data_IF_616849148682
#
_entry.id   IF_616849148682
#
_cell.length_a   1.000
_cell.length_b   1.000
_cell.length_c   1.000
_cell.angle_alpha   90.00
_cell.angle_beta   90.00
_cell.angle_gamma   90.00
#
_symmetry.space_group_name_H-M   'P 1'
#
loop_
_entity.id
_entity.type
_entity.pdbx_description
1 polymer ?
#
# COMPACT_ATOMS: atom_id res chain seq x y z
N UNK A 1 -53.91 11.53 -21.88
CA UNK A 1 -53.45 10.49 -21.38
C UNK A 1 -51.84 10.32 -21.19
N UNK A 2 -51.02 10.49 -19.99
CA UNK A 2 -49.86 10.43 -19.65
C UNK A 2 -49.18 10.15 -20.44
N UNK A 3 -48.06 11.15 -20.87
CA UNK A 3 -46.97 11.54 -19.71
C UNK A 3 -45.57 11.54 -20.60
N UNK A 4 -44.98 11.80 -20.93
CA UNK A 4 -43.45 11.93 -21.65
C UNK A 4 -42.85 11.21 -20.62
N UNK A 5 -42.40 9.64 -20.48
CA UNK A 5 -41.54 9.08 -19.64
C UNK A 5 -40.21 9.87 -20.11
N UNK A 6 -39.74 10.58 -19.65
CA UNK A 6 -38.69 11.45 -19.51
C UNK A 6 -37.28 10.13 -19.26
N UNK A 7 -36.53 9.96 -20.35
CA UNK A 7 -35.08 9.84 -19.81
C UNK A 7 -34.79 9.88 -18.33
N UNK A 8 -34.71 8.80 -17.70
CA UNK A 8 -34.43 9.60 -15.94
C UNK A 8 -32.75 9.36 -15.88
N UNK A 9 -32.56 10.23 -16.75
CA UNK A 9 -30.73 10.45 -16.32
C UNK A 9 -31.16 10.96 -14.71
N UNK A 10 -30.30 10.37 -14.26
CA UNK A 10 -29.26 10.49 -12.89
C UNK A 10 -28.33 8.91 -12.33
N UNK A 11 -27.50 8.46 -13.75
CA UNK A 11 -26.26 7.90 -13.18
C UNK A 11 -25.53 9.23 -12.57
N UNK A 12 -25.22 9.62 -10.98
CA UNK A 12 -24.62 10.43 -10.30
C UNK A 12 -23.60 10.53 -10.99
N UNK A 13 -23.34 11.09 -11.72
CA UNK A 13 -21.39 12.18 -12.38
C UNK A 13 -20.61 11.97 -11.33
N UNK A 14 -20.01 10.85 -10.43
CA UNK A 14 -19.13 10.54 -9.99
C UNK A 14 -17.94 9.53 -10.87
N UNK A 15 -17.41 10.22 -11.64
CA UNK A 15 -16.41 8.93 -12.26
C UNK A 15 -16.36 7.76 -11.56
N UNK A 16 -17.07 6.95 -12.45
CA UNK A 16 -16.95 5.12 -12.00
C UNK A 16 -15.57 5.08 -11.84
N UNK A 17 -15.15 4.44 -10.45
CA UNK A 17 -14.06 3.97 -10.21
C UNK A 17 -14.25 2.65 -10.70
N UNK A 18 -13.62 2.34 -11.62
CA UNK A 18 -13.34 0.80 -11.92
C UNK A 18 -12.27 0.27 -11.16
N UNK A 19 -12.42 0.01 -9.82
CA UNK A 19 -11.90 -0.61 -8.83
C UNK A 19 -12.62 -1.33 -8.07
N UNK A 20 -12.16 -2.97 -8.05
CA UNK A 20 -12.93 -3.73 -7.40
C UNK A 20 -12.21 -4.14 -5.89
N UNK A 21 -13.24 -4.38 -4.83
CA UNK A 21 -12.58 -4.70 -3.32
C UNK A 21 -11.50 -5.65 -3.91
N UNK A 22 -11.69 -6.58 -4.80
CA UNK A 22 -10.37 -7.58 -5.20
C UNK A 22 -9.46 -6.77 -5.42
N UNK A 23 -9.02 -6.10 -6.31
CA UNK A 23 -8.02 -5.34 -6.87
C UNK A 23 -7.10 -4.61 -5.91
N UNK A 24 -7.89 -4.12 -4.52
CA UNK A 24 -6.99 -3.57 -3.76
C UNK A 24 -6.90 -5.08 -2.82
N UNK A 25 -7.70 -5.67 -2.40
CA UNK A 25 -7.29 -6.98 -1.67
C UNK A 25 -5.83 -7.35 -2.65
N UNK A 26 -5.97 -7.90 -3.93
CA UNK A 26 -4.67 -8.03 -4.24
C UNK A 26 -3.57 -7.00 -4.35
N UNK A 27 -4.07 -5.50 -4.56
CA UNK A 27 -2.81 -4.80 -3.89
C UNK A 27 -2.34 -4.65 -2.57
N UNK A 28 -3.09 -5.19 -1.71
CA UNK A 28 -2.64 -5.10 -0.18
C UNK A 28 -1.86 -6.76 0.07
N UNK A 29 -2.05 -7.46 -1.23
CA UNK A 29 -1.54 -8.83 -0.73
C UNK A 29 0.30 -8.28 -1.49
N UNK A 30 0.22 -7.57 -2.45
CA UNK A 30 1.41 -7.20 -3.11
C UNK A 30 2.27 -6.28 -2.37
N UNK A 31 2.04 -5.36 -1.58
CA UNK A 31 2.54 -4.67 -0.65
C UNK A 31 3.34 -5.48 0.57
N UNK A 32 2.20 -6.68 1.16
CA UNK A 32 2.89 -7.13 2.02
C UNK A 32 3.85 -8.66 1.55
N UNK A 33 3.75 -8.67 0.29
CA UNK A 33 5.23 -9.45 -0.72
C UNK A 33 6.28 -8.82 -0.94
N UNK A 34 5.66 -7.69 -1.03
CA UNK A 34 7.23 -6.54 -1.04
C UNK A 34 8.00 -6.41 0.04
N UNK A 35 7.11 -6.47 1.29
CA UNK A 35 7.56 -6.49 2.82
C UNK A 35 8.90 -7.50 3.00
N UNK A 36 7.98 -8.83 2.57
CA UNK A 36 8.79 -9.81 2.69
C UNK A 36 10.25 -9.78 1.81
N UNK A 37 10.14 -9.60 0.92
CA UNK A 37 11.25 -9.18 -0.22
C UNK A 37 11.83 -8.92 0.43
N UNK A 38 11.68 -7.44 0.67
CA UNK A 38 12.74 -6.21 1.34
C UNK A 38 13.24 -7.05 2.57
N UNK A 39 12.48 -7.62 3.68
CA UNK A 39 13.38 -8.39 4.69
C UNK A 39 14.56 -9.07 4.25
N UNK A 40 13.98 -10.04 3.06
CA UNK A 40 14.74 -11.29 3.19
C UNK A 40 16.36 -9.92 2.75
N UNK A 41 16.03 -9.46 1.32
CA UNK A 41 17.21 -8.74 0.98
C UNK A 41 18.32 -8.01 1.77
N UNK A 42 17.41 -7.34 2.51
CA UNK A 42 18.21 -6.88 4.06
C UNK A 42 18.99 -8.00 4.53
N UNK A 43 18.02 -8.75 5.14
CA UNK A 43 19.26 -10.11 6.29
C UNK A 43 20.35 -10.65 5.21
N UNK A 44 20.34 -10.52 4.27
CA UNK A 44 21.35 -11.11 3.28
C UNK A 44 22.52 -9.89 2.76
N UNK A 45 21.93 -8.58 3.15
CA UNK A 45 22.61 -7.72 3.05
C UNK A 45 23.65 -7.30 4.28
N UNK A 46 22.97 -7.47 5.46
CA UNK A 46 23.52 -7.66 6.54
C UNK A 46 24.50 -8.51 6.76
N UNK A 47 24.21 -9.40 6.38
CA UNK A 47 25.33 -10.62 6.56
C UNK A 47 26.38 -10.28 5.05
N UNK A 48 26.57 -9.79 4.07
CA UNK A 48 27.22 -9.69 3.30
C UNK A 48 27.92 -8.45 4.19
N UNK A 49 27.73 -7.21 4.78
CA UNK A 49 28.18 -6.40 4.84
C UNK A 49 29.18 -6.75 6.51
N UNK A 50 28.60 -7.53 7.36
CA UNK A 50 29.45 -8.48 8.08
C UNK A 50 30.55 -8.91 7.50
N UNK A 51 30.44 -9.92 6.83
CA UNK A 51 31.99 -10.43 5.74
C UNK A 51 32.32 -9.83 5.57
N UNK A 52 31.98 -7.98 4.67
CA UNK A 52 32.86 -7.58 3.96
C UNK A 52 33.76 -6.56 4.92
N UNK A 53 32.79 -6.01 6.04
CA UNK A 53 33.39 -4.95 7.35
C UNK A 53 34.56 -5.98 8.27
N UNK A 54 34.89 -7.63 7.87
CA UNK A 54 35.68 -8.13 8.52
C UNK A 54 37.20 -7.94 7.97
N UNK A 55 37.00 -7.68 6.94
CA UNK A 55 38.32 -7.57 5.75
C UNK A 55 38.93 -5.96 5.95
N UNK A 56 38.14 -5.28 6.58
CA UNK A 56 38.86 -3.37 6.68
C UNK A 56 39.09 -3.08 8.25
N UNK A 57 39.86 -2.62 8.06
CA UNK A 57 39.95 -2.19 9.65
C UNK A 57 40.52 -0.24 9.53
N UNK A 58 40.47 0.37 10.80
CA UNK A 58 40.92 1.59 11.03
C UNK A 58 39.99 2.20 10.10
N UNK A 59 40.29 3.58 9.42
CA UNK A 59 39.62 4.75 8.63
C UNK A 59 38.66 3.90 7.58
N UNK A 60 38.58 2.74 6.66
CA UNK A 60 38.39 2.24 6.13
C UNK A 60 36.94 1.16 6.46
N UNK A 61 37.26 1.00 7.89
CA UNK A 61 36.50 -0.14 8.55
C UNK A 61 35.06 0.96 9.12
N UNK A 62 35.71 2.33 9.59
CA UNK A 62 34.72 3.23 9.81
C UNK A 62 34.04 3.93 8.95
N UNK A 63 34.30 4.08 7.63
CA UNK A 63 33.71 4.53 6.35
C UNK A 63 32.90 3.90 6.10
N UNK A 64 32.89 2.84 6.08
CA UNK A 64 32.03 1.18 5.81
C UNK A 64 30.83 1.55 6.06
N UNK A 65 31.39 1.06 7.75
CA UNK A 65 30.07 1.36 8.38
C UNK A 65 29.10 2.83 8.60
N UNK A 66 29.93 3.55 7.99
CA UNK A 66 29.03 4.83 8.50
C UNK A 66 28.38 5.03 7.02
N UNK A 67 28.51 4.36 6.03
CA UNK A 67 28.39 4.50 4.68
C UNK A 67 26.72 3.83 5.23
N UNK A 68 26.78 2.36 5.91
CA UNK A 68 26.04 1.36 5.99
C UNK A 68 24.76 1.89 7.02
N UNK A 69 25.06 2.91 7.98
CA UNK A 69 24.38 2.84 8.98
C UNK A 69 23.22 4.04 8.12
N UNK A 70 24.09 5.11 7.77
CA UNK A 70 23.58 6.24 7.11
C UNK A 70 22.98 5.78 6.08
N UNK A 71 23.11 5.12 5.12
CA UNK A 71 22.49 5.34 3.27
C UNK A 71 21.23 3.71 3.23
N UNK A 72 22.16 2.97 4.03
CA UNK A 72 21.28 1.43 3.99
C UNK A 72 20.47 1.38 4.94
N UNK A 73 20.68 1.49 6.32
CA UNK A 73 20.10 1.22 7.30
C UNK A 73 19.07 2.56 7.51
N UNK A 74 19.52 3.62 7.30
CA UNK A 74 18.33 5.12 7.31
C UNK A 74 17.40 4.34 6.11
N UNK A 75 17.63 3.56 5.44
CA UNK A 75 16.71 3.57 4.21
C UNK A 75 15.73 2.44 4.22
N UNK A 76 16.45 0.99 4.55
CA UNK A 76 15.58 -0.47 4.72
C UNK A 76 15.63 -0.63 6.51
N UNK A 77 15.78 0.11 7.35
CA UNK A 77 15.28 -0.42 8.55
C UNK A 77 13.90 -0.77 8.75
N UNK A 78 13.65 -2.09 9.09
CA UNK A 78 11.73 -2.34 9.45
C UNK A 78 11.54 -1.13 9.95
N UNK A 79 12.01 -0.51 10.73
CA UNK A 79 10.87 0.34 12.08
C UNK A 79 10.98 1.85 11.41
N UNK A 80 12.03 1.76 10.76
CA UNK A 80 12.35 3.59 10.87
C UNK A 80 12.90 3.92 8.93
N UNK A 81 12.67 3.10 8.74
CA UNK A 81 13.02 2.67 6.93
C UNK A 81 12.72 3.84 5.93
N UNK A 82 12.82 4.67 5.15
CA UNK A 82 11.78 5.26 4.06
C UNK A 82 11.16 4.28 3.49
N UNK A 83 11.50 3.19 3.00
CA UNK A 83 11.25 2.47 2.68
C UNK A 83 9.41 1.41 2.90
N UNK A 84 9.85 1.72 4.18
CA UNK A 84 8.74 1.32 4.77
C UNK A 84 7.57 1.75 4.70
N UNK A 85 7.94 3.12 5.23
CA UNK A 85 6.86 4.56 5.46
C UNK A 85 6.20 4.48 4.06
N UNK A 86 6.92 3.86 3.20
CA UNK A 86 5.66 4.40 2.15
C UNK A 86 4.77 3.20 1.58
N UNK A 87 5.49 1.89 2.10
CA UNK A 87 4.72 1.04 1.89
C UNK A 87 3.53 0.91 3.08
N UNK A 88 3.64 1.70 4.20
CA UNK A 88 2.24 2.18 5.36
C UNK A 88 1.50 2.55 4.65
N UNK A 89 1.99 4.11 3.92
CA UNK A 89 1.53 4.73 3.52
C UNK A 89 0.83 3.99 2.26
N UNK A 90 1.32 3.32 1.26
CA UNK A 90 0.78 2.85 -0.10
C UNK A 90 -0.78 1.27 0.68
N UNK A 91 -0.02 0.98 1.84
CA UNK A 91 -1.22 0.06 2.54
C UNK A 91 -2.72 0.92 3.05
N UNK A 92 -2.40 2.55 3.34
CA UNK A 92 -3.67 2.70 4.07
C UNK A 92 -4.06 3.41 3.19
N UNK A 93 -3.25 3.90 1.60
CA UNK A 93 -4.56 4.40 0.50
C UNK A 93 -5.47 2.97 0.56
N UNK A 94 -4.65 2.13 -0.64
CA UNK A 94 -5.83 0.85 -0.27
C UNK A 94 -6.49 0.62 0.61
N UNK A 95 -6.24 0.53 2.02
CA UNK A 95 -7.51 0.26 2.81
C UNK A 95 -8.31 1.48 2.76
N UNK A 96 -8.39 2.54 3.34
CA UNK A 96 -9.05 3.66 2.44
C UNK A 96 -10.02 3.33 1.41
N UNK A 97 -9.34 2.74 0.28
CA UNK A 97 -10.40 3.12 -1.04
C UNK A 97 -10.95 1.79 -0.79
N UNK A 98 -10.34 0.31 -0.22
CA UNK A 98 -11.49 -0.18 -0.13
C UNK A 98 -12.12 -0.24 0.78
N UNK A 99 -12.39 0.73 1.70
CA UNK A 99 -13.40 0.67 3.16
C UNK A 99 -14.70 1.83 2.18
N UNK A 100 -14.35 2.27 1.28
CA UNK A 100 -15.44 3.10 0.53
C UNK A 100 -15.59 2.43 -0.49
N UNK A 101 -15.40 0.94 -1.14
CA UNK A 101 -16.09 0.61 -2.12
C UNK A 101 -17.20 -0.42 -1.13
N UNK A 102 -18.46 -0.08 -1.87
CA UNK A 102 -19.64 -0.46 -0.99
C UNK A 102 -19.42 -2.40 -1.22
N UNK A 103 -19.52 -3.04 -0.20
CA UNK A 103 -19.30 -4.46 0.03
C UNK A 103 -20.85 -5.03 -0.63
N UNK A 104 -21.11 -6.43 -0.93
CA UNK A 104 -21.91 -7.25 -2.07
C UNK A 104 -23.24 -6.42 -1.41
N UNK A 105 -23.07 -5.84 -0.24
CA UNK A 105 -24.43 -5.40 0.57
C UNK A 105 -24.85 -3.87 -0.41
N UNK A 106 -25.10 -3.84 -1.59
CA UNK A 106 -25.50 -2.74 -2.28
C UNK A 106 -25.97 -1.71 -1.71
N UNK A 107 -25.48 -0.52 -1.96
CA UNK A 107 -26.39 0.66 -1.71
C UNK A 107 -27.59 0.52 -1.48
N UNK A 108 -27.96 0.29 -2.81
CA UNK A 108 -29.72 -0.45 -3.12
C UNK A 108 -30.31 -0.75 -1.84
N UNK A 109 -29.99 -1.79 -1.18
CA UNK A 109 -30.45 -2.03 -0.14
C UNK A 109 -30.64 -1.18 1.31
N UNK A 110 -29.75 -0.01 1.58
CA UNK A 110 -30.27 0.77 1.87
C UNK A 110 -31.07 2.09 1.65
N UNK A 111 -31.01 2.28 0.25
CA UNK A 111 -31.46 3.28 -0.36
C UNK A 111 -33.13 2.84 -0.47
N UNK A 112 -33.25 1.46 -0.89
CA UNK A 112 -34.62 1.10 -0.90
C UNK A 112 -35.49 0.98 0.41
N UNK A 113 -35.06 1.09 1.67
CA UNK A 113 -35.27 1.68 3.30
C UNK A 113 -36.08 3.21 2.71
N UNK A 114 -34.76 3.67 2.69
CA UNK A 114 -35.75 5.38 2.58
C UNK A 114 -36.63 5.97 1.53
N UNK A 115 -36.57 5.14 0.58
CA UNK A 115 -37.81 5.59 -0.43
C UNK A 115 -38.93 4.99 -0.65
N UNK A 116 -38.83 4.26 1.13
CA UNK A 116 -40.38 3.08 1.07
C UNK A 116 -41.44 4.31 2.73
N UNK A 117 -40.95 5.39 3.09
CA UNK A 117 -40.82 6.48 3.80
C UNK A 117 -41.73 7.74 2.76
#
# INVERSE_FOLDING_TARGET
MADVNQEVGTMGMQGTINMTSQMMADALKAIETYRGSIETATSNLDAQYATVKANFTGDAANGLQEFYTNKIDSMLHKESGNIYKLLDALKSICESIRDQIPGDSGVDNEMGKVNRQ
#
